data_IF_550292477925
#
_entry.id   IF_550292477925
#
_cell.length_a   1.000
_cell.length_b   1.000
_cell.length_c   1.000
_cell.angle_alpha   90.00
_cell.angle_beta   90.00
_cell.angle_gamma   90.00
#
_symmetry.space_group_name_H-M   'P 1'
#
loop_
_entity.id
_entity.type
_entity.pdbx_description
1 polymer ?
#
# COMPACT_ATOMS: atom_id res chain seq x y z
N UNK A 1 -17.81 19.53 -6.61
CA UNK A 1 -16.95 18.07 -6.89
C UNK A 1 -16.78 18.20 -8.33
N UNK A 2 -15.86 18.27 -8.80
CA UNK A 2 -15.44 18.16 -10.53
C UNK A 2 -15.21 16.76 -10.76
N UNK A 3 -15.86 16.61 -11.94
CA UNK A 3 -15.77 14.83 -12.76
C UNK A 3 -14.15 15.20 -13.08
N UNK A 4 -13.63 14.11 -12.97
CA UNK A 4 -11.98 13.35 -13.90
C UNK A 4 -12.20 13.88 -14.89
N UNK A 5 -13.49 12.50 -15.10
CA UNK A 5 -13.24 11.39 -16.68
C UNK A 5 -15.21 11.86 -16.70
N UNK A 6 -15.25 11.63 -17.64
CA UNK A 6 -16.88 10.83 -17.99
C UNK A 6 -16.71 10.04 -19.40
N UNK A 7 -17.82 8.82 -19.01
CA UNK A 7 -17.90 8.03 -20.44
C UNK A 7 -18.67 7.73 -20.48
N UNK A 8 -19.32 7.34 -22.16
CA UNK A 8 -20.10 6.47 -22.32
C UNK A 8 -19.69 4.99 -22.03
N UNK A 9 -21.25 4.00 -20.83
CA UNK A 9 -21.02 2.69 -20.94
C UNK A 9 -22.29 2.31 -20.95
N UNK A 10 -22.36 1.32 -22.16
CA UNK A 10 -24.16 0.64 -21.71
C UNK A 10 -23.92 -0.36 -20.72
N UNK A 11 -24.82 -0.68 -20.04
CA UNK A 11 -24.68 -2.12 -19.09
C UNK A 11 -25.75 -2.80 -19.96
N UNK A 12 -25.19 -3.72 -20.44
CA UNK A 12 -26.09 -4.47 -21.22
C UNK A 12 -27.21 -6.19 -20.37
N UNK A 13 -28.70 -6.31 -19.71
CA UNK A 13 -29.31 -6.65 -19.24
C UNK A 13 -29.63 -8.41 -20.24
N UNK A 14 -29.10 -9.09 -19.70
CA UNK A 14 -30.12 -10.39 -20.84
C UNK A 14 -31.57 -10.29 -20.47
N UNK A 15 -32.02 -10.25 -21.17
CA UNK A 15 -33.55 -10.51 -21.19
C UNK A 15 -34.30 -10.93 -22.51
N UNK A 16 -35.44 -11.47 -22.29
CA UNK A 16 -35.53 -12.82 -23.38
C UNK A 16 -36.63 -12.16 -24.32
N UNK A 17 -37.22 -10.88 -24.64
CA UNK A 17 -36.70 -10.73 -26.27
C UNK A 17 -35.75 -10.08 -26.46
N UNK A 18 -34.62 -10.52 -26.18
CA UNK A 18 -33.30 -9.29 -26.90
C UNK A 18 -32.66 -8.77 -25.73
N UNK A 19 -31.33 -8.32 -25.98
CA UNK A 19 -30.31 -7.64 -24.41
C UNK A 19 -30.91 -6.08 -24.54
N UNK A 20 -31.29 -5.83 -23.28
CA UNK A 20 -31.47 -4.85 -22.68
C UNK A 20 -30.29 -4.07 -22.38
N UNK A 21 -30.20 -2.79 -23.16
CA UNK A 21 -29.56 -2.04 -22.95
C UNK A 21 -29.22 -0.70 -22.90
N UNK A 22 -28.90 -0.53 -21.04
CA UNK A 22 -29.16 0.75 -20.70
C UNK A 22 -27.72 1.78 -20.55
N UNK A 23 -28.34 2.67 -21.51
CA UNK A 23 -26.93 4.15 -21.88
C UNK A 23 -27.06 4.98 -20.54
N UNK A 24 -25.67 4.20 -19.88
CA UNK A 24 -25.29 5.09 -19.08
C UNK A 24 -24.20 5.84 -18.98
N UNK A 25 -24.31 7.00 -18.30
CA UNK A 25 -23.14 8.37 -18.10
C UNK A 25 -22.23 7.73 -16.94
N UNK A 26 -20.91 7.02 -16.95
CA UNK A 26 -20.08 7.00 -15.56
C UNK A 26 -19.46 8.19 -15.69
N UNK A 27 -19.15 8.94 -14.42
CA UNK A 27 -18.74 9.58 -13.86
C UNK A 27 -17.61 9.45 -12.58
N UNK A 28 -16.75 9.53 -13.07
CA UNK A 28 -15.86 9.33 -12.25
C UNK A 28 -14.81 10.74 -11.20
N UNK A 29 -15.31 10.01 -9.89
CA UNK A 29 -14.99 11.45 -9.04
C UNK A 29 -13.27 10.84 -8.46
N UNK A 30 -12.92 12.29 -8.20
CA UNK A 30 -11.49 11.94 -7.09
C UNK A 30 -11.55 11.47 -5.68
N UNK A 31 -12.64 11.30 -5.13
CA UNK A 31 -12.69 10.86 -3.56
C UNK A 31 -14.17 10.19 -3.37
N UNK A 32 -14.65 9.26 -4.72
CA UNK A 32 -16.19 8.78 -4.52
C UNK A 32 -15.53 6.95 -4.71
N UNK A 33 -15.38 6.24 -4.09
CA UNK A 33 -15.27 4.92 -3.87
C UNK A 33 -16.41 4.01 -3.41
N UNK A 34 -17.29 3.83 -4.76
CA UNK A 34 -18.74 2.82 -4.40
C UNK A 34 -18.30 1.86 -5.63
N UNK A 35 -18.31 0.43 -4.71
CA UNK A 35 -18.67 -0.52 -5.62
C UNK A 35 -19.89 -1.08 -5.72
N UNK A 36 -20.84 -0.33 -5.36
CA UNK A 36 -22.52 -0.34 -5.78
C UNK A 36 -22.93 1.17 -6.54
N UNK A 37 -24.17 0.31 -7.77
CA UNK A 37 -24.91 1.20 -7.96
C UNK A 37 -26.75 0.91 -7.92
N UNK A 38 -26.93 2.49 -7.49
CA UNK A 38 -28.64 2.37 -7.15
C UNK A 38 -29.27 2.55 -8.18
N UNK A 39 -29.94 1.49 -8.77
CA UNK A 39 -30.82 1.64 -9.61
C UNK A 39 -32.33 2.01 -9.20
N UNK A 40 -32.98 3.33 -9.86
CA UNK A 40 -33.82 3.66 -9.69
C UNK A 40 -35.55 2.81 -9.64
N UNK A 41 -36.16 2.99 -9.21
CA UNK A 41 -37.58 2.19 -9.15
C UNK A 41 -38.34 2.62 -10.76
N UNK A 42 -38.02 3.50 -11.05
CA UNK A 42 -38.65 3.97 -12.67
C UNK A 42 -37.77 2.86 -13.77
N UNK A 43 -36.61 3.19 -13.65
CA UNK A 43 -36.26 1.77 -14.63
C UNK A 43 -36.35 0.42 -14.32
N UNK A 44 -36.52 0.33 -13.52
CA UNK A 44 -36.88 -1.30 -12.51
C UNK A 44 -38.23 -1.33 -13.68
N UNK A 45 -39.25 -0.52 -13.24
CA UNK A 45 -40.42 -0.56 -13.86
C UNK A 45 -40.55 -0.59 -15.40
N UNK A 46 -39.77 0.49 -15.78
CA UNK A 46 -39.72 0.68 -17.45
C UNK A 46 -38.99 -0.86 -17.86
N UNK A 47 -38.32 -1.78 -17.24
CA UNK A 47 -37.38 -2.90 -17.56
C UNK A 47 -38.50 -4.25 -17.23
N UNK A 48 -39.53 -3.96 -16.85
CA UNK A 48 -40.37 -5.01 -16.15
C UNK A 48 -39.31 -6.16 -14.80
N UNK A 49 -38.63 -5.29 -14.51
CA UNK A 49 -37.93 -5.86 -13.44
C UNK A 49 -38.31 -6.15 -12.43
N UNK A 50 -38.82 -7.35 -11.87
CA UNK A 50 -39.92 -7.63 -10.74
C UNK A 50 -38.89 -8.21 -9.50
N UNK A 51 -38.49 -7.85 -8.03
CA UNK A 51 -37.74 -8.35 -7.26
C UNK A 51 -38.29 -9.38 -6.38
N UNK A 52 -38.22 -10.49 -5.90
CA UNK A 52 -39.23 -10.88 -4.93
C UNK A 52 -37.75 -11.84 -3.52
N UNK A 53 -38.32 -11.63 -2.55
CA UNK A 53 -37.84 -11.65 -1.08
C UNK A 53 -38.20 -12.78 -0.68
N UNK A 54 -39.53 -13.22 -1.10
CA UNK A 54 -40.47 -14.19 -0.06
C UNK A 54 -39.53 -15.61 0.48
N UNK A 55 -39.08 -16.17 -0.41
CA UNK A 55 -38.13 -17.75 -0.01
C UNK A 55 -36.23 -17.31 -0.33
N UNK A 56 -36.23 -16.81 -1.73
CA UNK A 56 -35.19 -17.26 -2.27
C UNK A 56 -34.88 -15.62 -2.79
N UNK A 57 -33.90 -14.89 -2.71
CA UNK A 57 -33.86 -13.74 -3.05
C UNK A 57 -33.58 -13.79 -4.88
N UNK A 58 -34.37 -13.58 -5.56
CA UNK A 58 -34.24 -13.66 -7.02
C UNK A 58 -34.87 -12.85 -7.76
N UNK A 59 -35.13 -11.94 -9.14
CA UNK A 59 -35.40 -11.35 -10.03
C UNK A 59 -35.99 -11.77 -11.32
N UNK A 60 -37.02 -11.25 -11.76
CA UNK A 60 -37.43 -11.63 -13.51
C UNK A 60 -37.43 -10.23 -13.76
N UNK A 61 -37.56 -10.70 -15.35
CA UNK A 61 -37.24 -9.49 -16.09
C UNK A 61 -38.21 -9.71 -16.76
N UNK A 62 -38.74 -8.75 -17.76
CA UNK A 62 -39.72 -8.51 -18.38
C UNK A 62 -41.17 -9.59 -18.34
N UNK A 63 -41.81 -10.11 -19.68
CA UNK A 63 -43.14 -10.88 -19.23
C UNK A 63 -42.71 -11.99 -18.99
N UNK A 64 -41.93 -12.53 -19.27
CA UNK A 64 -41.16 -14.15 -18.91
C UNK A 64 -41.05 -14.46 -17.55
N UNK A 65 -42.35 -14.05 -16.79
CA UNK A 65 -42.13 -14.49 -14.96
C UNK A 65 -41.55 -16.11 -14.83
N UNK A 66 -41.01 -16.79 -16.05
CA UNK A 66 -40.56 -18.37 -15.76
C UNK A 66 -39.35 -18.28 -15.56
N UNK A 67 -38.40 -17.34 -16.15
CA UNK A 67 -36.95 -16.86 -16.03
C UNK A 67 -36.83 -16.37 -14.93
N UNK A 68 -36.41 -17.32 -13.85
CA UNK A 68 -35.60 -16.23 -12.58
C UNK A 68 -33.82 -16.09 -12.38
N UNK A 69 -33.87 -14.85 -11.89
CA UNK A 69 -32.04 -14.89 -11.82
C UNK A 69 -32.02 -14.82 -10.19
N UNK A 70 -30.77 -15.09 -9.75
CA UNK A 70 -30.44 -15.25 -8.44
C UNK A 70 -29.38 -14.39 -8.58
N UNK A 71 -28.95 -13.51 -7.81
CA UNK A 71 -28.38 -12.59 -7.33
C UNK A 71 -27.29 -13.42 -6.27
N UNK A 72 -25.86 -13.20 -7.45
CA UNK A 72 -24.42 -13.75 -6.58
C UNK A 72 -23.87 -13.05 -5.44
N UNK A 73 -23.67 -13.68 -4.40
CA UNK A 73 -22.56 -13.75 -3.46
C UNK A 73 -21.62 -13.62 -3.75
N UNK A 74 -21.41 -14.29 -4.92
CA UNK A 74 -19.58 -14.75 -5.05
C UNK A 74 -19.19 -13.26 -5.47
N UNK A 75 -18.14 -12.62 -5.32
CA UNK A 75 -17.45 -11.73 -6.16
C UNK A 75 -16.74 -13.14 -7.46
N UNK A 76 -17.55 -12.92 -8.30
CA UNK A 76 -16.88 -13.74 -9.68
C UNK A 76 -15.81 -12.28 -10.04
N UNK A 77 -14.44 -12.47 -9.49
CA UNK A 77 -13.17 -12.10 -10.50
C UNK A 77 -13.86 -11.54 -12.07
N UNK A 78 -14.54 -10.26 -11.88
CA UNK A 78 -14.58 -9.62 -13.28
C UNK A 78 -13.06 -9.97 -14.14
N UNK A 79 -13.79 -10.83 -15.01
CA UNK A 79 -12.90 -10.80 -15.87
C UNK A 79 -12.66 -9.47 -16.56
N UNK A 80 -11.63 -8.51 -16.02
CA UNK A 80 -11.17 -7.50 -16.78
C UNK A 80 -11.05 -7.73 -18.43
N UNK A 81 -12.17 -7.31 -19.34
CA UNK A 81 -12.05 -7.19 -20.44
C UNK A 81 -10.89 -6.86 -21.25
N UNK A 82 -10.15 -7.92 -22.55
CA UNK A 82 -9.03 -7.45 -22.45
C UNK A 82 -8.09 -6.38 -22.74
N UNK A 83 -9.44 -5.67 -23.61
CA UNK A 83 -9.27 -4.20 -23.94
C UNK A 83 -9.01 -3.34 -22.98
N UNK A 84 -9.84 -3.30 -21.50
CA UNK A 84 -9.14 -2.78 -20.55
C UNK A 84 -7.66 -2.86 -19.72
N UNK A 85 -7.10 -3.95 -19.74
CA UNK A 85 -6.10 -4.35 -19.50
C UNK A 85 -4.97 -3.58 -20.68
N UNK A 86 -5.24 -3.58 -21.96
CA UNK A 86 -4.71 -2.67 -23.19
C UNK A 86 -4.57 -1.56 -22.27
N UNK A 87 -5.76 -0.60 -22.26
CA UNK A 87 -5.12 1.07 -21.73
C UNK A 87 -4.81 1.39 -20.37
N UNK A 88 -4.77 0.36 -19.44
CA UNK A 88 -3.86 0.84 -17.89
C UNK A 88 -2.62 0.49 -18.69
N UNK A 89 -2.58 -0.81 -19.52
CA UNK A 89 -0.60 -1.20 -19.65
C UNK A 89 -0.15 0.34 -21.12
N UNK A 90 -0.83 0.34 -21.83
CA UNK A 90 -0.70 2.26 -22.50
C UNK A 90 -0.08 2.70 -21.66
N UNK A 91 -1.27 2.95 -20.86
CA UNK A 91 -1.24 4.49 -19.59
C UNK A 91 0.39 4.43 -18.93
N UNK A 92 0.53 2.89 -18.23
CA UNK A 92 1.77 2.55 -17.52
C UNK A 92 3.16 2.88 -18.60
N UNK A 93 3.14 2.34 -20.04
CA UNK A 93 3.99 2.81 -20.58
C UNK A 93 4.15 4.26 -21.15
N UNK A 94 3.25 4.82 -21.26
CA UNK A 94 3.15 6.45 -21.20
C UNK A 94 3.71 7.13 -20.01
N UNK A 95 3.60 6.76 -18.81
CA UNK A 95 4.00 7.71 -17.61
C UNK A 95 4.95 7.31 -17.05
N UNK A 96 5.16 5.07 -16.99
CA UNK A 96 6.59 5.17 -16.08
C UNK A 96 7.61 4.58 -17.19
N UNK A 97 7.72 4.36 -18.51
CA UNK A 97 8.50 3.61 -19.37
C UNK A 97 9.05 4.93 -20.39
N UNK A 98 8.42 6.07 -20.37
CA UNK A 98 9.24 7.13 -21.23
C UNK A 98 10.25 7.52 -21.40
N UNK A 99 10.62 7.43 -20.19
CA UNK A 99 12.60 7.81 -20.19
C UNK A 99 13.12 6.49 -19.57
N UNK A 100 12.38 5.28 -19.93
CA UNK A 100 13.35 4.75 -19.77
C UNK A 100 14.21 4.23 -21.03
N UNK A 101 15.30 3.84 -21.00
CA UNK A 101 16.57 3.05 -22.19
C UNK A 101 16.00 1.81 -22.03
N UNK A 102 15.08 1.59 -23.30
CA UNK A 102 14.76 -0.15 -23.61
C UNK A 102 15.98 -0.52 -25.02
N UNK A 103 16.56 -0.98 -25.30
CA UNK A 103 17.75 -1.47 -25.84
C UNK A 103 16.88 -2.03 -27.34
N UNK A 104 17.30 -1.35 -28.28
CA UNK A 104 16.87 -0.52 -29.53
C UNK A 104 16.60 -2.35 -30.34
N UNK A 105 17.79 -3.08 -30.07
CA UNK A 105 18.01 -4.27 -30.83
C UNK A 105 17.53 -5.88 -30.39
N UNK A 106 16.07 -5.26 -29.76
CA UNK A 106 15.10 -5.95 -28.84
C UNK A 106 14.29 -6.67 -30.30
N UNK A 107 13.62 -7.61 -30.84
CA UNK A 107 12.59 -7.85 -31.58
C UNK A 107 11.49 -7.44 -30.94
N UNK A 108 10.37 -7.08 -31.70
CA UNK A 108 9.18 -6.52 -30.99
C UNK A 108 8.20 -7.72 -30.41
N UNK A 109 8.23 -9.23 -30.50
CA UNK A 109 7.85 -9.72 -29.56
C UNK A 109 8.74 -9.65 -28.27
N UNK A 110 10.11 -9.52 -27.78
CA UNK A 110 10.50 -9.59 -26.80
C UNK A 110 10.35 -8.12 -26.13
N UNK A 111 9.87 -6.86 -27.06
CA UNK A 111 10.05 -6.01 -26.56
C UNK A 111 8.12 -5.81 -25.65
N UNK A 112 7.39 -7.01 -26.80
CA UNK A 112 6.24 -6.79 -25.39
C UNK A 112 5.98 -7.56 -24.27
N UNK A 113 6.70 -8.80 -24.52
CA UNK A 113 7.19 -10.13 -23.47
C UNK A 113 7.65 -8.89 -22.53
N UNK A 114 8.28 -8.12 -22.54
CA UNK A 114 9.48 -7.30 -21.41
C UNK A 114 8.64 -6.25 -21.08
N UNK A 115 7.61 -5.78 -21.38
CA UNK A 115 6.93 -4.62 -20.81
C UNK A 115 6.05 -5.82 -20.07
N UNK A 116 5.17 -6.27 -21.04
CA UNK A 116 4.11 -8.01 -19.51
C UNK A 116 5.19 -8.15 -18.29
N UNK A 117 6.40 -8.19 -18.36
CA UNK A 117 6.96 -8.65 -16.80
C UNK A 117 6.80 -7.56 -16.33
N UNK A 118 7.38 -6.48 -16.67
CA UNK A 118 7.40 -5.06 -16.11
C UNK A 118 6.01 -4.54 -15.41
N UNK A 119 4.88 -4.84 -15.96
CA UNK A 119 3.39 -4.42 -15.66
C UNK A 119 3.37 -5.23 -15.01
N UNK A 120 3.37 -6.64 -14.99
CA UNK A 120 3.13 -7.65 -13.82
C UNK A 120 3.88 -7.17 -12.60
N UNK A 121 5.06 -7.05 -12.65
CA UNK A 121 5.84 -6.91 -11.46
C UNK A 121 6.03 -5.12 -11.19
N UNK A 122 5.31 -4.19 -11.49
CA UNK A 122 5.26 -2.55 -10.90
C UNK A 122 5.71 -2.33 -10.11
N UNK A 123 5.16 -2.94 -9.10
CA UNK A 123 5.24 -2.81 -7.36
C UNK A 123 6.29 -3.72 -6.37
N UNK A 124 7.63 -4.26 -7.60
CA UNK A 124 8.74 -4.51 -7.63
C UNK A 124 9.75 -3.68 -8.05
N UNK A 125 10.03 -2.63 -8.68
CA UNK A 125 10.33 -2.06 -9.49
C UNK A 125 10.19 -0.42 -8.61
N UNK A 126 11.49 0.29 -8.53
CA UNK A 126 11.15 1.68 -7.92
C UNK A 126 11.54 2.42 -9.25
N UNK A 127 10.09 3.45 -8.90
CA UNK A 127 9.92 4.42 -9.81
C UNK A 127 10.93 6.03 -9.34
N UNK A 128 10.46 6.96 -9.50
CA UNK A 128 11.31 8.46 -9.35
C UNK A 128 10.39 8.80 -8.44
N UNK A 129 8.87 8.56 -8.14
CA UNK A 129 7.93 9.18 -7.26
C UNK A 129 7.64 8.46 -5.91
N UNK A 130 7.93 6.44 -6.30
CA UNK A 130 8.45 5.60 -5.24
C UNK A 130 9.26 4.71 -5.48
N UNK A 131 10.45 5.22 -4.39
CA UNK A 131 11.13 4.57 -4.43
C UNK A 131 11.49 2.98 -3.66
N UNK A 132 11.97 1.89 -4.02
CA UNK A 132 11.93 0.99 -3.42
C UNK A 132 12.51 0.77 -1.77
N UNK A 133 11.75 0.48 -1.30
CA UNK A 133 11.78 0.51 0.63
C UNK A 133 11.73 1.64 1.25
N UNK A 134 10.56 2.82 0.50
CA UNK A 134 10.16 3.69 0.69
C UNK A 134 8.70 3.40 1.54
N UNK A 135 9.03 4.10 3.00
CA UNK A 135 7.59 3.66 3.66
C UNK A 135 6.70 4.98 3.36
N UNK A 136 5.85 4.54 3.28
CA UNK A 136 4.42 5.53 3.19
C UNK A 136 4.57 6.55 3.78
N UNK A 137 4.61 8.01 4.00
CA UNK A 137 4.22 9.09 4.89
C UNK A 137 3.75 8.63 6.38
N UNK A 138 5.08 8.77 7.48
CA UNK A 138 4.69 7.99 8.65
C UNK A 138 4.64 9.16 9.18
N UNK A 139 3.67 10.24 9.84
CA UNK A 139 3.86 11.25 11.08
C UNK A 139 2.95 10.92 12.22
N UNK A 140 3.61 10.69 13.45
CA UNK A 140 3.30 10.72 14.79
C UNK A 140 3.64 11.80 15.46
N UNK A 141 2.97 12.62 16.17
CA UNK A 141 2.80 13.74 17.22
C UNK A 141 4.09 13.36 17.96
N UNK A 142 4.48 14.15 18.50
CA UNK A 142 5.32 13.89 20.08
C UNK A 142 4.24 13.94 20.96
N UNK A 143 4.63 13.05 22.02
CA UNK A 143 4.34 12.84 23.70
C UNK A 143 4.03 13.97 24.11
N UNK A 144 3.26 14.16 24.92
CA UNK A 144 2.93 15.13 26.07
C UNK A 144 4.37 14.97 27.19
N UNK A 145 5.31 15.56 27.68
CA UNK A 145 6.73 15.31 28.43
C UNK A 145 5.89 16.27 29.82
N UNK A 146 6.76 15.74 30.95
CA UNK A 146 6.39 16.53 31.99
C UNK A 146 7.79 17.68 31.93
N UNK A 147 7.84 18.62 32.54
CA UNK A 147 8.99 19.38 32.41
C UNK A 147 10.51 18.93 32.40
N UNK A 148 10.74 18.01 33.46
CA UNK A 148 11.49 17.10 33.65
C UNK A 148 12.12 16.39 32.49
N UNK A 149 11.19 15.64 32.39
CA UNK A 149 11.29 15.09 31.29
C UNK A 149 11.92 15.58 29.70
N UNK A 150 11.57 17.38 29.53
CA UNK A 150 11.74 17.83 28.54
C UNK A 150 13.35 18.40 28.70
N UNK A 151 13.82 18.17 29.98
CA UNK A 151 14.91 19.07 30.98
C UNK A 151 15.76 17.83 29.44
N UNK A 152 15.62 15.96 30.52
CA UNK A 152 16.63 15.35 30.00
C UNK A 152 16.03 14.94 28.67
N UNK A 153 15.27 15.47 28.48
CA UNK A 153 15.50 15.04 26.76
C UNK A 153 16.21 15.53 25.78
N UNK A 154 16.70 17.59 26.50
CA UNK A 154 17.10 18.10 25.78
C UNK A 154 18.42 17.83 25.68
N UNK A 155 19.16 17.54 27.19
CA UNK A 155 20.14 16.97 27.26
C UNK A 155 20.60 15.99 26.48
N UNK A 156 20.04 14.51 26.44
CA UNK A 156 20.21 13.78 25.05
C UNK A 156 20.01 14.16 24.05
N UNK A 157 19.18 15.04 23.56
CA UNK A 157 19.30 15.41 22.25
C UNK A 157 20.43 16.26 21.99
N UNK A 158 21.05 16.98 22.80
CA UNK A 158 22.15 17.91 22.63
C UNK A 158 23.46 17.07 22.51
N UNK A 159 23.71 15.68 23.08
CA UNK A 159 24.93 15.12 23.38
C UNK A 159 25.02 14.22 22.16
N UNK A 160 23.43 14.02 21.66
CA UNK A 160 23.98 13.26 20.73
C UNK A 160 24.26 13.89 19.44
N UNK A 161 23.63 15.25 18.96
CA UNK A 161 23.75 16.09 17.96
C UNK A 161 25.56 16.47 18.06
N UNK A 162 25.99 16.73 19.31
CA UNK A 162 27.81 16.76 19.88
C UNK A 162 28.44 15.65 19.16
N UNK A 163 28.02 14.38 19.59
CA UNK A 163 28.19 13.28 18.89
C UNK A 163 28.38 12.93 17.25
N UNK A 164 27.35 13.72 16.77
CA UNK A 164 27.05 13.51 14.75
C UNK A 164 26.20 12.31 14.52
N UNK A 165 25.70 12.20 15.74
CA UNK A 165 24.72 11.02 15.17
C UNK A 165 22.63 11.57 15.12
N UNK A 166 22.80 12.86 15.35
CA UNK A 166 21.71 13.42 14.88
C UNK A 166 21.82 14.41 14.73
N UNK A 167 20.92 15.43 13.22
CA UNK A 167 21.32 16.36 13.05
C UNK A 167 20.08 17.43 13.16
N UNK A 168 20.18 18.30 13.07
CA UNK A 168 18.66 19.78 13.04
C UNK A 168 18.19 19.37 11.31
N UNK A 169 17.24 19.08 11.39
CA UNK A 169 16.56 18.93 10.18
C UNK A 169 15.72 20.77 9.94
N UNK A 170 16.10 21.39 8.94
CA UNK A 170 15.44 22.83 8.88
C UNK A 170 14.27 22.93 8.37
N UNK A 171 14.01 23.97 8.24
CA UNK A 171 12.13 24.18 7.95
C UNK A 171 11.91 23.75 7.37
N UNK A 172 12.88 24.42 5.71
CA UNK A 172 12.16 23.94 4.68
C UNK A 172 12.40 22.11 4.09
N UNK A 173 13.04 21.75 4.91
CA UNK A 173 13.11 20.27 5.17
C UNK A 173 11.78 19.30 5.41
N UNK A 174 11.58 18.19 3.94
CA UNK A 174 10.16 17.64 4.07
C UNK A 174 10.78 16.13 5.09
N UNK A 175 9.93 16.22 5.91
CA UNK A 175 9.97 14.80 6.52
C UNK A 175 8.85 14.23 6.76
N UNK A 176 8.88 12.93 5.89
CA UNK A 176 7.89 11.50 5.99
C UNK A 176 7.71 11.05 7.26
N UNK A 177 9.02 10.65 7.66
CA UNK A 177 8.69 9.45 8.93
C UNK A 177 9.03 10.45 10.07
N UNK A 178 8.25 10.77 11.47
CA UNK A 178 8.39 11.32 12.46
C UNK A 178 7.99 9.64 13.72
N UNK A 179 8.89 9.61 14.52
CA UNK A 179 8.72 8.86 15.93
C UNK A 179 8.40 9.88 17.02
N UNK A 180 7.76 8.99 17.82
CA UNK A 180 7.72 9.88 18.97
C UNK A 180 9.21 9.64 20.14
N UNK A 181 9.50 10.19 20.88
CA UNK A 181 10.24 9.85 22.08
C UNK A 181 9.68 9.89 23.11
N UNK A 182 10.16 9.08 24.05
CA UNK A 182 9.97 9.15 25.50
C UNK A 182 10.86 9.21 26.75
N UNK A 183 11.06 9.69 27.66
CA UNK A 183 12.28 9.31 28.91
C UNK A 183 11.84 8.31 29.27
N UNK A 184 12.71 7.53 29.49
CA UNK A 184 12.50 6.01 30.73
C UNK A 184 13.74 6.45 31.54
N UNK A 185 13.49 6.18 32.90
CA UNK A 185 13.83 6.56 34.00
C UNK A 185 14.30 4.51 34.27
N UNK A 186 15.58 4.43 34.67
CA UNK A 186 16.18 3.28 35.00
C UNK A 186 17.23 3.78 36.07
N UNK A 187 17.79 2.54 37.42
CA UNK A 187 18.87 3.01 38.25
C UNK A 187 19.15 4.54 38.33
N UNK A 188 18.60 5.51 38.48
CA UNK A 188 18.71 7.00 38.89
C UNK A 188 19.02 7.77 37.36
N UNK A 189 18.85 7.04 36.16
CA UNK A 189 19.54 7.34 34.91
C UNK A 189 18.17 7.28 34.18
N UNK A 190 18.27 8.65 33.50
CA UNK A 190 17.31 9.09 31.85
C UNK A 190 17.55 8.28 31.05
N UNK A 191 16.76 7.65 30.13
CA UNK A 191 17.14 7.25 28.30
C UNK A 191 15.88 7.54 27.78
N UNK A 192 17.04 8.27 26.76
CA UNK A 192 16.08 8.62 25.35
C UNK A 192 15.88 7.07 24.37
N UNK A 193 14.45 7.17 24.23
CA UNK A 193 13.87 5.91 23.95
C UNK A 193 12.82 6.37 22.79
N UNK A 194 13.16 6.01 21.40
CA UNK A 194 11.86 6.12 20.40
C UNK A 194 11.24 5.35 20.14
N UNK A 195 9.94 5.57 19.71
CA UNK A 195 8.55 4.38 20.11
C UNK A 195 9.15 4.49 18.42
N UNK A 196 9.33 2.97 17.92
CA UNK A 196 9.57 2.12 16.15
C UNK A 196 8.29 1.65 16.07
N UNK A 197 7.00 1.13 16.84
CA UNK A 197 6.55 0.21 16.83
C UNK A 197 5.59 0.49 15.40
N UNK A 198 5.30 1.48 15.53
CA UNK A 198 4.41 1.87 14.32
C UNK A 198 5.08 1.96 13.14
N UNK A 199 7.08 2.32 12.89
CA UNK A 199 7.40 2.12 12.04
C UNK A 199 7.94 0.46 11.55
N UNK A 200 8.19 -0.37 12.61
CA UNK A 200 8.17 -1.72 12.40
C UNK A 200 7.22 -2.45 11.62
N UNK A 201 5.83 -2.28 11.73
CA UNK A 201 4.73 -2.29 11.06
C UNK A 201 4.72 -2.87 9.11
N UNK A 202 5.75 -1.62 8.96
CA UNK A 202 5.99 -1.01 7.51
C UNK A 202 7.40 -1.97 7.07
N UNK A 203 7.75 -2.36 8.05
CA UNK A 203 9.21 -2.78 7.58
C UNK A 203 9.16 -4.40 7.48
N UNK A 204 9.98 -4.80 6.44
CA UNK A 204 10.34 -6.59 6.19
C UNK A 204 11.55 -6.86 6.92
N UNK A 205 11.17 -7.64 7.84
CA UNK A 205 11.96 -8.14 8.83
C UNK A 205 13.16 -9.08 8.11
N UNK A 206 14.07 -8.34 8.07
CA UNK A 206 15.67 -9.21 7.35
C UNK A 206 15.73 -10.72 8.37
N UNK A 207 15.91 -11.55 8.48
CA UNK A 207 16.15 -12.73 9.46
C UNK A 207 17.48 -13.07 8.94
N UNK A 208 18.64 -11.62 8.77
CA UNK A 208 19.97 -12.13 8.63
C UNK A 208 20.58 -12.90 10.11
N UNK A 209 21.11 -14.28 9.86
CA UNK A 209 21.14 -14.94 10.64
C UNK A 209 22.44 -15.03 12.50
N UNK A 210 21.63 -14.35 12.87
CA UNK A 210 22.03 -14.00 13.96
C UNK A 210 22.41 -15.70 14.89
N UNK A 211 23.75 -15.58 15.00
CA UNK A 211 24.03 -16.87 15.63
C UNK A 211 23.04 -17.26 16.99
N UNK A 212 22.61 -18.71 16.94
CA UNK A 212 22.16 -18.95 18.59
C UNK A 212 23.57 -19.37 19.60
N UNK A 213 22.66 -18.36 20.82
CA UNK A 213 23.57 -18.51 21.89
C UNK A 213 24.52 -19.80 22.30
N UNK A 214 24.00 -21.06 22.44
CA UNK A 214 24.21 -22.09 22.23
C UNK A 214 25.10 -22.68 21.44
N UNK A 215 24.76 -22.11 19.93
CA UNK A 215 25.86 -22.37 19.23
C UNK A 215 27.55 -21.91 19.29
N UNK A 216 27.29 -20.62 19.49
CA UNK A 216 28.44 -19.83 20.10
C UNK A 216 28.73 -20.49 21.30
N UNK A 217 28.15 -20.85 22.61
CA UNK A 217 28.99 -21.17 23.87
C UNK A 217 29.49 -22.88 23.22
N UNK A 218 28.95 -23.21 22.52
CA UNK A 218 29.42 -24.73 22.17
C UNK A 218 30.74 -25.01 20.89
N UNK A 219 30.97 -23.79 20.10
CA UNK A 219 32.33 -23.06 19.63
C UNK A 219 33.03 -22.85 21.01
N UNK A 220 33.06 -21.67 21.62
CA UNK A 220 34.21 -21.25 22.56
C UNK A 220 34.21 -22.88 23.62
N UNK A 221 33.65 -23.91 23.74
CA UNK A 221 33.67 -24.92 24.82
C UNK A 221 35.18 -25.37 24.42
N UNK A 222 35.95 -25.45 23.60
CA UNK A 222 37.33 -26.01 22.96
C UNK A 222 38.20 -24.65 23.23
N UNK A 223 38.24 -23.38 23.79
CA UNK A 223 38.63 -22.40 24.56
C UNK A 223 39.47 -22.76 25.29
N UNK A 224 40.88 -22.18 25.29
CA UNK A 224 41.64 -22.42 26.80
C UNK A 224 41.66 -21.19 27.55
N UNK A 225 41.41 -20.07 26.65
CA UNK A 225 41.26 -18.39 27.41
C UNK A 225 39.80 -18.19 26.66
N UNK A 226 39.29 -17.41 27.20
CA UNK A 226 38.08 -16.70 26.47
C UNK A 226 38.00 -14.85 26.61
N UNK A 227 38.07 -14.04 26.25
CA UNK A 227 38.27 -12.36 26.21
C UNK A 227 36.51 -12.30 25.78
N UNK A 228 35.91 -11.22 26.60
CA UNK A 228 34.47 -10.39 26.14
C UNK A 228 34.83 -9.12 25.93
N UNK A 229 34.65 -8.71 24.97
CA UNK A 229 34.45 -7.14 24.80
C UNK A 229 33.06 -6.88 24.11
N UNK A 230 32.83 -5.00 24.79
CA UNK A 230 31.41 -5.18 24.54
C UNK A 230 31.41 -3.90 23.45
N UNK A 231 30.66 -3.76 22.48
CA UNK A 231 30.88 -2.33 21.48
C UNK A 231 30.35 -1.55 22.54
N UNK A 232 30.62 -0.29 22.79
CA UNK A 232 30.10 1.05 23.02
C UNK A 232 29.16 1.62 22.03
N UNK A 233 28.32 1.78 22.27
CA UNK A 233 27.02 2.63 21.62
C UNK A 233 27.55 2.02 20.23
N UNK A 234 27.52 0.59 19.72
CA UNK A 234 27.59 -0.09 18.44
C UNK A 234 26.72 0.34 17.58
N UNK A 235 25.26 0.33 17.27
CA UNK A 235 24.22 1.12 16.91
C UNK A 235 24.94 2.23 16.16
N UNK A 236 25.09 3.42 16.95
CA UNK A 236 25.71 4.25 16.36
C UNK A 236 27.23 4.57 15.89
N UNK A 237 28.02 3.18 15.68
CA UNK A 237 28.85 3.82 14.78
C UNK A 237 28.85 2.79 13.38
N UNK A 238 27.51 1.99 13.24
CA UNK A 238 27.44 1.02 11.75
C UNK A 238 26.59 2.41 10.76
N UNK A 239 26.64 3.48 10.49
CA UNK A 239 26.65 4.45 9.51
C UNK A 239 27.65 5.61 9.10
#
# INVERSE_FOLDING_TARGET
MNPLVIFDNNIVYPHPAGSVRMKTEIVVMDNCTSQNIILGNDYLNTYGIDINNHKDRYFTMGENKRQKFAFSNMPKQISVISSVKDIYKEEFVANQLFETHINLSLSPKMRHDLIDVLYTYENAFASDNEPLGAIKVLRRPSYLASPRAREALEEHIQESIQLGVQRKVGHNEEVEVTKPVIIAEHNDKSRMVGDLRALNTYIVTDRYPIPRIQETLTQLSKSKYITSMDALKGFHQIF
#
